data_IF_303494841592
#
_entry.id   IF_303494841592
#
_cell.length_a   1.000
_cell.length_b   1.000
_cell.length_c   1.000
_cell.angle_alpha   90.00
_cell.angle_beta   90.00
_cell.angle_gamma   90.00
#
_symmetry.space_group_name_H-M   'P 1'
#
loop_
_entity.id
_entity.type
_entity.pdbx_description
1 polymer ?
#
# COMPACT_ATOMS: atom_id res chain seq x y z
N UNK A 1 15.84 3.94 2.00
CA UNK A 1 14.17 4.84 2.06
C UNK A 1 14.32 5.35 1.00
N UNK A 2 15.37 5.77 0.50
CA UNK A 2 15.13 6.73 -0.93
C UNK A 2 14.11 5.83 -2.55
N UNK A 3 14.58 4.68 -2.32
CA UNK A 3 13.54 3.76 -3.51
C UNK A 3 12.00 3.87 -3.08
N UNK A 4 11.81 3.44 -1.90
CA UNK A 4 10.15 3.35 -0.94
C UNK A 4 9.95 4.94 -2.13
N UNK A 5 10.52 5.72 -1.24
CA UNK A 5 10.32 6.99 -1.25
C UNK A 5 10.09 7.46 -3.03
N UNK A 6 10.71 7.35 -3.52
CA UNK A 6 10.96 7.34 -5.15
C UNK A 6 9.64 7.11 -5.82
N UNK A 7 9.19 5.74 -5.02
CA UNK A 7 8.20 5.05 -5.71
C UNK A 7 6.69 5.49 -5.22
N UNK A 8 6.83 5.47 -4.21
CA UNK A 8 5.51 5.73 -3.06
C UNK A 8 5.10 7.53 -4.18
N UNK A 9 6.21 8.28 -3.89
CA UNK A 9 6.20 9.96 -4.37
C UNK A 9 5.56 9.88 -6.01
N UNK A 10 5.33 8.53 -6.92
CA UNK A 10 4.98 8.56 -8.33
C UNK A 10 3.16 8.59 -8.50
N UNK A 11 2.74 7.66 -7.13
CA UNK A 11 1.18 7.51 -7.27
C UNK A 11 0.44 8.03 -5.96
N UNK A 12 -0.75 8.11 -5.84
CA UNK A 12 -1.48 8.51 -4.90
C UNK A 12 -1.79 7.04 -3.76
N UNK A 13 -1.65 5.92 -4.54
CA UNK A 13 -1.67 4.31 -3.73
C UNK A 13 -0.54 3.96 -3.96
N UNK A 14 0.12 3.21 -3.43
CA UNK A 14 1.33 2.55 -3.49
C UNK A 14 0.87 1.28 -2.82
N UNK A 15 1.28 -0.05 -2.71
CA UNK A 15 0.56 -1.51 -2.21
C UNK A 15 2.15 -1.94 -2.59
N UNK A 16 2.88 -2.41 -1.79
CA UNK A 16 4.09 -3.54 -1.89
C UNK A 16 3.01 -4.84 -1.90
N UNK A 17 3.44 -5.88 -2.03
CA UNK A 17 2.98 -7.01 -2.18
C UNK A 17 4.00 -8.11 -2.22
N UNK A 18 3.70 -9.49 -2.28
CA UNK A 18 4.20 -10.73 -2.69
C UNK A 18 3.34 -11.40 -3.76
N UNK A 19 3.43 -11.74 -4.88
CA UNK A 19 2.65 -12.64 -5.33
C UNK A 19 1.88 -13.67 -4.52
N UNK A 20 2.67 -14.43 -3.76
CA UNK A 20 2.28 -15.18 -3.00
C UNK A 20 1.27 -15.18 -1.81
N UNK A 21 1.01 -13.72 -1.43
CA UNK A 21 0.45 -12.94 -0.15
C UNK A 21 -1.31 -12.64 -0.65
N UNK A 22 -2.41 -13.74 -0.46
CA UNK A 22 -3.58 -13.51 -0.49
C UNK A 22 -4.29 -12.47 0.21
N UNK A 23 -3.45 -11.89 1.31
CA UNK A 23 -3.95 -10.27 1.89
C UNK A 23 -4.00 -9.37 1.35
N UNK A 24 -2.45 -9.42 0.30
CA UNK A 24 -1.89 -8.17 -0.29
C UNK A 24 -3.37 -8.24 -1.42
N UNK A 25 -3.50 -9.25 -2.21
CA UNK A 25 -4.63 -9.10 -3.36
C UNK A 25 -6.00 -8.48 -2.21
N UNK A 26 -6.52 -9.17 -1.43
CA UNK A 26 -8.01 -8.87 -0.87
C UNK A 26 -7.57 -6.92 -0.80
N UNK A 27 -6.60 -6.13 -0.47
CA UNK A 27 -6.51 -5.32 0.20
C UNK A 27 -6.65 -4.25 -1.47
N UNK A 28 -5.85 -4.86 -2.48
CA UNK A 28 -5.95 -4.21 -3.68
C UNK A 28 -7.31 -4.12 -4.24
N UNK A 29 -8.27 -5.52 -4.36
CA UNK A 29 -9.39 -5.48 -4.34
C UNK A 29 -10.12 -4.68 -3.34
N UNK A 30 -10.27 -3.93 -2.41
CA UNK A 30 -11.13 -3.20 -1.55
C UNK A 30 -10.36 -1.85 -1.72
N UNK A 31 -9.43 -1.22 -2.11
CA UNK A 31 -8.60 -0.25 -2.43
C UNK A 31 -9.95 0.39 -3.77
N UNK A 32 -9.66 -0.85 -4.72
CA UNK A 32 -10.13 -0.63 -6.00
C UNK A 32 -11.51 -0.82 -6.61
N UNK A 33 -12.58 -1.12 -5.00
CA UNK A 33 -13.73 -1.22 -5.39
C UNK A 33 -14.50 0.38 -4.75
N UNK A 34 -13.46 1.22 -4.16
CA UNK A 34 -13.63 2.75 -4.43
C UNK A 34 -13.45 3.76 -5.19
N UNK A 35 -12.99 3.33 -6.50
CA UNK A 35 -12.79 3.90 -7.38
C UNK A 35 -11.33 4.23 -7.63
N UNK A 36 -10.59 4.03 -6.36
CA UNK A 36 -9.20 4.06 -7.04
C UNK A 36 -8.24 3.29 -7.33
N UNK A 37 -7.16 3.52 -7.87
CA UNK A 37 -6.18 2.67 -8.92
C UNK A 37 -4.98 2.86 -8.28
N UNK A 38 -5.05 1.74 -7.60
CA UNK A 38 -3.66 1.71 -6.39
C UNK A 38 -2.49 0.73 -7.43
N UNK A 39 -1.19 1.20 -7.62
CA UNK A 39 -0.24 0.75 -8.20
C UNK A 39 0.54 -0.52 -7.11
N UNK A 40 0.14 -1.65 -8.06
CA UNK A 40 0.95 -2.95 -6.65
C UNK A 40 2.34 -3.09 -7.22
N UNK A 41 3.15 -3.21 -6.43
CA UNK A 41 5.02 -3.87 -6.56
C UNK A 41 4.93 -5.03 -6.12
N UNK A 42 4.88 -5.87 -6.32
CA UNK A 42 5.14 -7.36 -6.17
C UNK A 42 6.79 -7.68 -6.27
N UNK A 43 7.08 -7.89 -4.53
CA UNK A 43 8.43 -7.45 -4.19
C UNK A 43 9.24 -9.12 -4.91
N UNK A 44 8.43 -10.24 -5.24
CA UNK A 44 9.33 -11.27 -5.43
C UNK A 44 9.44 -11.45 -6.95
N UNK A 45 8.72 -10.67 -7.92
CA UNK A 45 9.00 -10.44 -8.86
C UNK A 45 9.93 -8.67 -9.44
N UNK A 46 10.04 -8.43 -8.78
CA UNK A 46 10.49 -6.93 -8.55
C UNK A 46 11.82 -6.97 -8.59
N UNK A 47 13.10 -6.77 -9.70
CA UNK A 47 14.47 -6.98 -9.85
C UNK A 47 14.84 -6.49 -8.02
N UNK A 48 14.45 -5.67 -7.74
CA UNK A 48 15.30 -4.90 -6.30
C UNK A 48 13.87 -5.00 -5.22
N UNK A 49 13.20 -6.19 -6.05
CA UNK A 49 12.15 -6.30 -4.76
C UNK A 49 12.79 -6.37 -2.69
N UNK A 50 14.05 -7.34 -3.15
CA UNK A 50 15.03 -7.82 -1.87
C UNK A 50 15.11 -6.25 -1.07
N UNK A 51 15.56 -5.18 -1.93
CA UNK A 51 16.13 -4.15 -1.06
C UNK A 51 14.96 -3.40 -0.79
N UNK A 52 13.81 -2.95 -1.58
CA UNK A 52 12.43 -3.03 -1.25
C UNK A 52 12.07 -3.04 0.02
N UNK A 53 11.68 -4.43 0.12
CA UNK A 53 11.44 -5.11 1.49
C UNK A 53 12.61 -4.83 2.51
N UNK A 54 13.47 -4.93 2.79
CA UNK A 54 14.58 -4.43 3.60
C UNK A 54 13.69 -3.07 4.02
N UNK A 55 13.81 -2.02 3.51
CA UNK A 55 13.38 -0.80 3.38
C UNK A 55 12.09 -0.85 4.34
N UNK A 56 11.12 -1.36 3.91
CA UNK A 56 9.81 -1.63 4.56
C UNK A 56 10.39 -1.96 5.86
N UNK A 57 11.01 -3.00 6.16
CA UNK A 57 11.73 -3.27 7.82
C UNK A 57 11.86 -2.49 8.62
N UNK A 58 12.73 -1.36 8.15
CA UNK A 58 13.42 -0.21 8.49
C UNK A 58 12.21 0.53 8.98
N UNK A 59 11.11 0.60 8.16
CA UNK A 59 9.94 1.62 8.71
C UNK A 59 9.10 0.91 9.35
N UNK A 60 9.26 0.14 10.03
CA UNK A 60 8.63 -0.83 11.10
C UNK A 60 7.08 -2.05 10.69
N UNK A 61 6.98 -2.11 9.17
CA UNK A 61 6.31 -2.42 8.71
C UNK A 61 6.77 -4.71 8.85
N UNK A 62 5.67 -5.04 9.67
CA UNK A 62 5.58 -6.04 10.28
C UNK A 62 4.62 -7.07 10.38
N UNK A 63 4.56 -8.08 9.37
CA UNK A 63 5.23 -8.28 8.04
C UNK A 63 5.64 -7.10 6.99
N UNK A 64 6.42 -7.18 6.57
CA UNK A 64 6.78 -6.30 5.17
C UNK A 64 5.76 -6.28 3.97
N UNK A 65 5.05 -6.86 4.08
CA UNK A 65 3.78 -6.89 3.32
C UNK A 65 2.49 -7.74 3.60
N UNK A 66 1.07 -7.35 3.28
CA UNK A 66 1.57 -5.84 2.09
C UNK A 66 1.61 -4.54 3.03
N UNK A 67 1.96 -3.52 2.46
CA UNK A 67 2.60 -2.47 3.08
C UNK A 67 1.26 -1.63 2.26
N UNK A 68 1.19 -0.61 2.95
CA UNK A 68 -0.15 0.59 2.17
C UNK A 68 0.52 1.90 2.02
N UNK A 69 0.62 2.92 1.25
CA UNK A 69 0.93 3.97 1.23
C UNK A 69 -0.20 4.48 0.47
N UNK A 70 -0.53 5.57 1.31
CA UNK A 70 -2.01 6.70 0.90
C UNK A 70 -1.56 7.98 0.80
N UNK A 71 -1.24 8.70 -0.55
CA UNK A 71 -0.44 10.32 0.06
C UNK A 71 0.33 10.32 0.38
N UNK A 72 1.35 9.31 -0.38
CA UNK A 72 2.81 8.83 0.41
C UNK A 72 3.16 8.80 2.03
N UNK A 73 2.19 8.17 2.66
CA UNK A 73 1.81 8.21 4.03
C UNK A 73 1.92 6.85 4.25
N UNK A 74 2.81 5.90 4.97
CA UNK A 74 2.48 4.94 5.40
C UNK A 74 1.48 4.33 6.15
N UNK A 75 0.56 3.88 5.95
CA UNK A 75 -0.87 3.51 6.67
C UNK A 75 -0.44 2.30 7.23
N UNK A 76 0.01 1.27 6.78
CA UNK A 76 0.46 -0.05 7.58
C UNK A 76 0.18 -1.03 6.60
N UNK A 77 -0.17 -2.26 7.43
CA UNK A 77 -0.80 -3.42 6.08
C UNK A 77 -2.36 -3.53 6.30
N UNK A 78 -2.50 -5.12 6.17
CA UNK A 78 -3.92 -5.24 5.60
C UNK A 78 -4.84 -5.07 7.23
N UNK A 79 -3.83 -5.31 8.55
CA UNK A 79 -4.76 -5.42 9.55
C UNK A 79 -5.14 -3.88 9.66
N UNK A 80 -4.33 -2.59 9.71
CA UNK A 80 -4.35 -1.31 9.39
C UNK A 80 -5.63 -1.22 8.62
N UNK A 81 -5.12 -1.18 7.41
CA UNK A 81 -6.59 -1.10 6.34
C UNK A 81 -7.82 -1.35 6.54
N UNK A 82 -7.89 -2.67 6.74
CA UNK A 82 -9.30 -3.65 7.35
C UNK A 82 -9.76 -2.65 8.82
N UNK A 83 -8.98 -2.38 9.49
CA UNK A 83 -9.37 -1.36 10.86
C UNK A 83 -10.33 -0.23 10.65
N UNK A 84 -9.66 0.82 9.29
CA UNK A 84 -9.78 2.09 8.73
C UNK A 84 -10.65 1.82 8.19
N UNK A 85 -11.25 0.89 7.20
CA UNK A 85 -12.18 0.50 6.11
C UNK A 85 -13.16 0.36 7.58
N UNK A 86 -13.30 -0.87 8.34
CA UNK A 86 -14.47 -1.01 9.61
C UNK A 86 -14.96 0.68 10.41
N UNK A 87 -14.13 1.53 10.29
CA UNK A 87 -14.12 2.77 11.33
C UNK A 87 -14.52 3.54 9.95
N UNK A 88 -14.76 3.39 8.43
CA UNK A 88 -14.91 4.59 8.11
C UNK A 88 -14.46 5.85 7.77
N UNK A 89 -12.98 5.45 7.73
CA UNK A 89 -12.06 6.10 7.81
C UNK A 89 -11.04 5.72 6.62
N UNK A 90 -11.07 5.10 5.59
CA UNK A 90 -10.31 4.91 4.56
C UNK A 90 -10.78 5.91 3.49
N UNK A 91 -12.10 5.74 3.19
CA UNK A 91 -12.66 6.78 2.11
C UNK A 91 -11.97 8.36 2.26
N UNK A 92 -12.11 9.07 3.80
CA UNK A 92 -11.55 10.21 3.68
C UNK A 92 -9.98 9.96 3.13
N UNK A 93 -9.43 8.99 3.73
CA UNK A 93 -7.97 9.11 3.63
C UNK A 93 -7.36 8.98 2.10
N UNK A 94 -8.50 8.19 1.15
CA UNK A 94 -8.18 8.54 -0.55
C UNK A 94 -8.71 9.49 -1.28
N UNK A 95 -9.85 10.33 -0.55
CA UNK A 95 -10.31 11.46 -1.02
C UNK A 95 -8.94 12.51 -0.74
N UNK A 96 -8.22 12.45 0.44
CA UNK A 96 -7.24 13.61 0.48
C UNK A 96 -6.05 13.40 0.25
N UNK A 97 -6.39 12.19 -0.47
CA UNK A 97 -4.93 11.90 -1.44
C UNK A 97 -4.78 11.83 -2.79
N UNK A 98 -6.32 12.46 -3.18
CA UNK A 98 -6.89 12.43 -4.51
C UNK A 98 -7.04 11.18 -5.04
N UNK A 99 -7.01 10.06 -4.61
CA UNK A 99 -6.90 8.65 -5.01
C UNK A 99 -8.24 8.61 -5.95
N UNK A 100 -9.51 9.08 -4.95
CA UNK A 100 -10.63 8.80 -6.11
C UNK A 100 -11.21 10.03 -6.06
N UNK A 101 -12.50 10.36 -6.68
CA UNK A 101 -13.37 11.32 -6.92
C UNK A 101 -14.43 11.19 -6.41
N UNK A 102 -15.40 12.32 -5.91
CA UNK A 102 -16.39 11.73 -5.10
C UNK A 102 -17.82 12.91 -6.40
#
# INVERSE_FOLDING_TARGET
MAMVTALVNERSVVIFSKSSCCMSHTIKTLISSFGANPTVYELDEHPKGQHIEKELKGLGCKPSVPAVFIGQELIGGANEIMTLHLKGQLVPLLLRANAIWV
#
